data_IF_784321596171
#
_entry.id   IF_784321596171
#
_cell.length_a   1.000
_cell.length_b   1.000
_cell.length_c   1.000
_cell.angle_alpha   90.00
_cell.angle_beta   90.00
_cell.angle_gamma   90.00
#
_symmetry.space_group_name_H-M   'P 1'
#
loop_
_entity.id
_entity.type
_entity.pdbx_description
1 polymer ?
#
# COMPACT_ATOMS: atom_id res chain seq x y z
N UNK A 1 -1.54 2.41 -22.65
CA UNK A 1 -1.98 2.56 -22.23
C UNK A 1 -2.15 1.18 -21.42
N UNK A 2 -1.69 0.84 -22.08
CA UNK A 2 -1.71 -0.46 -21.49
C UNK A 2 -0.63 -1.27 -20.71
N UNK A 3 0.73 -0.41 -20.76
CA UNK A 3 1.64 -0.66 -20.30
C UNK A 3 1.82 -0.47 -19.05
N UNK A 4 0.86 0.47 -18.83
CA UNK A 4 0.44 0.24 -16.86
C UNK A 4 0.28 -1.65 -16.47
N UNK A 5 -0.23 -2.37 -17.00
CA UNK A 5 -0.22 -3.82 -16.00
C UNK A 5 1.09 -4.00 -15.96
N UNK A 6 2.05 -3.82 -17.02
CA UNK A 6 3.49 -3.85 -16.61
C UNK A 6 4.16 -3.28 -15.53
N UNK A 7 3.69 -1.95 -15.25
CA UNK A 7 4.25 -1.69 -13.79
C UNK A 7 4.16 -2.27 -12.41
N UNK A 8 5.12 -2.19 -11.90
CA UNK A 8 4.46 -3.15 -10.39
C UNK A 8 3.53 -2.39 -9.35
N UNK A 9 2.74 -2.55 -9.12
CA UNK A 9 1.72 -2.41 -8.27
C UNK A 9 2.20 -1.42 -7.22
N UNK A 10 1.96 -0.29 -6.38
CA UNK A 10 2.23 0.35 -5.30
C UNK A 10 1.68 -0.33 -4.40
N UNK A 11 2.41 -0.11 -2.92
CA UNK A 11 1.90 -0.96 -1.90
C UNK A 11 0.60 -0.50 -1.86
N UNK A 12 0.05 0.61 -1.82
CA UNK A 12 -1.56 1.16 -1.77
C UNK A 12 -2.32 -0.03 -2.40
N UNK A 13 -1.97 0.35 -3.82
CA UNK A 13 -2.91 -0.42 -4.58
C UNK A 13 -2.77 -2.54 -4.64
N UNK A 14 -1.71 -2.61 -3.77
CA UNK A 14 -1.42 -4.07 -3.81
C UNK A 14 -2.49 -4.55 -2.62
N UNK A 15 -2.53 -3.68 -1.74
CA UNK A 15 -3.56 -3.97 -0.56
C UNK A 15 -5.07 -3.66 -1.16
N UNK A 16 -5.66 -2.97 -1.96
CA UNK A 16 -6.42 -2.85 -2.37
C UNK A 16 -6.89 -4.22 -3.51
N UNK A 17 -6.03 -4.55 -3.81
CA UNK A 17 -6.19 -5.54 -4.78
C UNK A 17 -6.47 -6.50 -4.37
N UNK A 18 -5.47 -6.94 -3.04
CA UNK A 18 -5.54 -8.13 -1.92
C UNK A 18 -7.23 -8.16 -1.39
N UNK A 19 -8.10 -6.81 -1.40
CA UNK A 19 -9.09 -6.86 -0.54
C UNK A 19 -8.92 -6.34 0.99
N UNK A 20 -7.66 -6.14 1.06
CA UNK A 20 -7.45 -5.85 2.65
C UNK A 20 -8.07 -4.33 3.05
N UNK A 21 -7.64 -3.11 1.89
CA UNK A 21 -8.57 -2.19 2.52
C UNK A 21 -9.13 -1.47 1.39
N UNK A 22 -10.29 -0.56 1.20
CA UNK A 22 -10.96 -0.04 -0.12
C UNK A 22 -10.16 0.72 -0.28
N UNK A 23 -10.83 1.01 -1.56
CA UNK A 23 -10.27 2.13 -1.93
C UNK A 23 -10.10 3.66 -1.47
N UNK A 24 -11.37 3.87 -0.92
CA UNK A 24 -11.79 4.46 -0.15
C UNK A 24 -11.24 4.80 1.22
N UNK A 25 -10.55 3.85 2.03
CA UNK A 25 -9.13 3.89 2.92
C UNK A 25 -8.16 4.14 2.11
N UNK A 26 -8.12 3.66 1.15
CA UNK A 26 -6.63 4.10 0.45
C UNK A 26 -6.43 5.51 0.54
N UNK A 27 -7.53 6.04 0.17
CA UNK A 27 -7.40 7.54 -0.49
C UNK A 27 -7.17 8.49 0.74
N UNK A 28 -7.98 7.73 2.19
CA UNK A 28 -8.15 8.43 3.26
C UNK A 28 -6.35 8.54 3.50
N UNK A 29 -5.87 7.41 3.56
CA UNK A 29 -4.50 7.29 3.86
C UNK A 29 -3.34 8.11 3.02
N UNK A 30 -3.86 7.92 1.65
CA UNK A 30 -3.06 8.78 0.95
C UNK A 30 -2.84 10.25 1.26
N UNK A 31 -4.34 11.10 1.26
CA UNK A 31 -4.47 12.18 2.01
C UNK A 31 -3.58 12.59 3.43
N UNK A 32 -3.40 11.22 4.05
CA UNK A 32 -2.61 11.46 5.43
C UNK A 32 -0.91 11.89 5.12
N UNK A 33 -0.87 10.65 3.98
CA UNK A 33 0.46 10.51 3.34
C UNK A 33 1.29 11.64 3.09
N UNK A 34 0.07 12.53 2.16
CA UNK A 34 0.60 13.56 1.79
C UNK A 34 0.93 14.69 2.51
N UNK A 35 -0.20 15.06 3.76
CA UNK A 35 0.38 15.83 4.52
C UNK A 35 1.31 16.10 5.52
N UNK A 36 1.11 14.79 5.93
CA UNK A 36 2.18 14.60 7.19
C UNK A 36 3.64 14.33 6.26
N UNK A 37 3.83 14.02 5.30
CA UNK A 37 5.16 13.09 4.91
C UNK A 37 5.69 11.64 5.12
N UNK A 38 4.81 11.28 6.19
CA UNK A 38 4.99 9.66 6.28
C UNK A 38 4.83 8.45 5.35
N UNK A 39 5.42 7.63 5.52
CA UNK A 39 5.12 6.56 4.35
C UNK A 39 3.72 6.17 4.27
N UNK A 40 3.52 5.63 3.48
CA UNK A 40 2.02 5.11 2.76
C UNK A 40 1.40 4.05 4.25
N UNK A 41 2.35 3.11 4.45
CA UNK A 41 2.23 2.35 5.23
C UNK A 41 1.56 2.92 6.80
N UNK A 42 2.57 3.96 7.08
CA UNK A 42 2.36 4.27 8.31
C UNK A 42 1.48 5.44 8.14
N UNK A 43 1.01 5.74 7.17
CA UNK A 43 -0.32 6.57 7.36
C UNK A 43 -1.60 5.10 7.42
N UNK A 44 -1.42 4.55 6.78
CA UNK A 44 -2.51 3.59 7.01
C UNK A 44 -2.48 2.84 8.45
N UNK A 45 -1.43 2.94 9.02
CA UNK A 45 -1.45 2.32 10.60
C UNK A 45 -2.21 3.10 11.23
N UNK A 46 -1.93 4.45 11.19
CA UNK A 46 -2.42 5.78 11.77
C UNK A 46 -3.80 6.26 11.46
N UNK A 47 -4.19 5.53 10.35
CA UNK A 47 -5.64 5.76 10.35
C UNK A 47 -6.62 4.93 10.93
N UNK A 48 -5.82 3.59 11.55
CA UNK A 48 -6.11 2.55 12.19
C UNK A 48 -6.82 1.54 10.99
N UNK A 49 -6.30 1.36 9.73
CA UNK A 49 -7.02 0.94 8.94
C UNK A 49 -6.27 -0.75 8.87
N UNK A 50 -5.39 -0.69 9.61
CA UNK A 50 -4.48 -1.93 9.48
C UNK A 50 -3.48 -1.83 10.86
N UNK A 51 -2.74 -2.64 11.86
CA UNK A 51 -2.13 -3.03 12.71
C UNK A 51 -0.76 -2.78 12.11
N UNK A 52 0.17 -2.16 13.01
CA UNK A 52 0.97 -2.06 12.31
C UNK A 52 2.12 -3.48 11.97
N UNK A 53 2.17 -4.32 12.84
CA UNK A 53 2.42 -5.53 12.04
C UNK A 53 1.95 -5.82 11.14
N UNK A 54 1.00 -5.88 10.76
CA UNK A 54 0.38 -6.12 9.40
C UNK A 54 0.85 -5.48 8.49
N UNK A 55 1.29 -3.85 9.34
CA UNK A 55 1.43 -2.96 7.48
C UNK A 55 2.86 -3.61 7.17
N UNK A 56 3.98 -4.06 8.41
CA UNK A 56 5.32 -4.96 8.07
C UNK A 56 4.87 -5.80 7.07
N UNK A 57 4.65 -6.88 7.97
CA UNK A 57 4.65 -8.21 7.13
C UNK A 57 4.03 -8.27 5.48
N UNK A 58 2.97 -6.83 5.40
CA UNK A 58 2.37 -7.11 4.06
C UNK A 58 3.70 -6.84 3.22
N UNK A 59 4.29 -5.50 3.69
CA UNK A 59 4.98 -4.84 2.64
C UNK A 59 5.97 -6.02 2.53
N UNK A 60 6.44 -6.49 3.81
CA UNK A 60 7.58 -7.65 2.81
C UNK A 60 7.49 -8.14 1.86
N UNK A 61 5.89 -8.92 1.92
CA UNK A 61 5.55 -9.49 1.06
C UNK A 61 5.27 -8.86 -0.40
N UNK A 62 4.98 -7.43 -0.48
CA UNK A 62 4.97 -6.39 -1.26
C UNK A 62 5.97 -6.63 -1.65
N UNK A 63 7.39 -6.37 -1.07
CA UNK A 63 8.79 -6.64 -1.92
C UNK A 63 9.03 -7.75 -2.20
N UNK A 64 8.99 -8.87 -1.65
CA UNK A 64 9.23 -9.80 -2.19
C UNK A 64 8.61 -10.36 -3.64
N UNK A 65 7.17 -9.59 -4.05
CA UNK A 65 6.97 -9.70 -5.35
C UNK A 65 7.37 -8.88 -6.37
N UNK A 66 7.88 -7.82 -5.87
CA UNK A 66 8.65 -7.05 -6.24
C UNK A 66 10.02 -7.36 -6.87
N UNK A 67 10.52 -7.88 -6.05
CA UNK A 67 11.83 -8.52 -5.60
C UNK A 67 12.07 -9.82 -7.35
N UNK A 68 10.77 -10.66 -7.72
CA UNK A 68 10.64 -11.25 -8.88
C UNK A 68 10.93 -11.31 -9.78
N UNK A 69 10.40 -10.07 -10.28
CA UNK A 69 10.58 -9.21 -11.51
C UNK A 69 11.71 -8.81 -11.97
N UNK A 70 12.96 -8.80 -11.36
CA UNK A 70 14.11 -8.26 -11.48
C UNK A 70 14.94 -9.20 -11.90
#
# INVERSE_FOLDING_TARGET
MATNGLTRLRFGDFLVERKIISEGELLDALAEHWMSGRRIGESIARKGYLPPHEVERLAREYESLSTVYV
#
